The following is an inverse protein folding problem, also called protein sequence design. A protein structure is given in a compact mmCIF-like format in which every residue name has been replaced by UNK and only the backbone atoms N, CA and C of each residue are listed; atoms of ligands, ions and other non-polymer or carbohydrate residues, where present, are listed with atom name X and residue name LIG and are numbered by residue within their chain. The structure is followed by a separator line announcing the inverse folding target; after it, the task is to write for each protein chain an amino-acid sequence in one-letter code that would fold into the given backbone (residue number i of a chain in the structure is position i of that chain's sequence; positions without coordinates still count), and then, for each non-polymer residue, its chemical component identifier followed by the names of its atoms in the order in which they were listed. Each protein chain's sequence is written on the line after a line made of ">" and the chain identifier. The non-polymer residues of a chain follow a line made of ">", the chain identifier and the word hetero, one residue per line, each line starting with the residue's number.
data_IF_603926129945
#
_entry.id   IF_603926129945
#
_cell.length_a   1.000
_cell.length_b   1.000
_cell.length_c   1.000
_cell.angle_alpha   90.00
_cell.angle_beta   90.00
_cell.angle_gamma   90.00
#
_symmetry.space_group_name_H-M   'P 1'
#
loop_
_entity.id
_entity.type
_entity.pdbx_description
1 polymer ?
#
# COMPACT_ATOMS: atom_id res chain seq x y z
N UNK A 1 -23.02 -21.50 24.26
CA UNK A 1 -22.20 -21.61 22.81
C UNK A 1 -20.96 -20.61 23.56
N UNK A 2 -19.93 -21.07 23.25
CA UNK A 2 -18.95 -19.97 23.31
C UNK A 2 -18.88 -18.37 22.54
N UNK A 3 -19.18 -17.58 22.33
CA UNK A 3 -18.82 -16.24 21.89
C UNK A 3 -17.60 -16.16 20.76
N UNK A 4 -18.11 -16.44 19.37
CA UNK A 4 -16.88 -16.08 18.21
C UNK A 4 -15.92 -14.88 18.89
N UNK A 5 -14.56 -14.88 18.59
CA UNK A 5 -13.66 -13.93 19.03
C UNK A 5 -14.04 -12.67 17.50
N UNK A 6 -14.25 -11.38 17.80
CA UNK A 6 -14.59 -10.24 16.73
C UNK A 6 -13.14 -10.69 15.72
N UNK A 7 -12.98 -10.43 14.60
CA UNK A 7 -11.63 -10.80 13.95
C UNK A 7 -11.79 -9.56 12.33
N UNK A 8 -10.90 -9.46 12.10
CA UNK A 8 -10.63 -8.10 11.26
C UNK A 8 -9.48 -8.89 10.08
N UNK A 9 -9.98 -9.25 8.87
CA UNK A 9 -8.81 -9.43 7.91
C UNK A 9 -8.57 -8.16 7.04
N UNK A 10 -6.94 -8.03 6.65
CA UNK A 10 -6.30 -7.27 6.25
C UNK A 10 -5.85 -7.77 4.69
N UNK A 11 -6.06 -7.49 4.35
CA UNK A 11 -5.34 -7.79 2.66
C UNK A 11 -4.16 -7.13 1.67
N UNK A 12 -3.35 -7.32 2.24
CA UNK A 12 -1.84 -6.70 1.35
C UNK A 12 -1.84 -7.24 -0.06
N UNK A 13 -1.18 -6.18 -0.72
CA UNK A 13 -0.86 -6.00 -1.89
C UNK A 13 0.62 -6.78 -2.06
N UNK A 14 1.54 -6.95 -3.25
CA UNK A 14 2.06 -7.33 -3.11
C UNK A 14 3.43 -6.35 -3.21
N UNK A 15 4.54 -6.84 -1.83
CA UNK A 15 5.49 -5.91 -1.80
C UNK A 15 5.66 -5.31 -0.39
N UNK A 16 6.91 -5.84 0.23
CA UNK A 16 7.07 -5.55 1.46
C UNK A 16 6.81 -4.13 2.09
N UNK A 17 6.32 -3.25 1.31
CA UNK A 17 6.08 -1.65 2.02
C UNK A 17 4.78 -1.76 2.02
N UNK A 18 3.60 -2.44 1.53
CA UNK A 18 2.50 -3.03 1.49
C UNK A 18 2.22 -3.18 3.19
N UNK A 19 3.02 -5.08 2.73
CA UNK A 19 3.11 -6.12 4.12
C UNK A 19 3.33 -4.98 4.98
N UNK A 20 4.61 -4.78 5.49
CA UNK A 20 4.88 -3.93 6.75
C UNK A 20 3.59 -2.90 7.18
N UNK A 21 3.27 -2.24 6.63
CA UNK A 21 2.32 -1.18 6.87
C UNK A 21 1.32 -1.38 7.32
N UNK A 22 0.43 -2.75 6.76
CA UNK A 22 -0.28 -3.54 6.85
C UNK A 22 -0.67 -4.15 8.22
N UNK A 23 1.00 -4.84 8.20
CA UNK A 23 0.90 -5.34 10.01
C UNK A 23 0.96 -4.04 11.14
N UNK A 24 1.67 -2.84 10.32
CA UNK A 24 1.80 -1.94 11.74
C UNK A 24 0.36 -1.40 11.68
N UNK A 25 -0.85 -1.31 11.21
CA UNK A 25 -2.30 -0.59 11.07
C UNK A 25 -2.65 -1.91 12.22
N UNK A 26 -2.35 -3.42 11.79
CA UNK A 26 -2.95 -4.42 12.62
C UNK A 26 -2.48 -3.95 14.50
N UNK A 27 -1.25 -3.93 14.34
CA UNK A 27 -0.88 -3.57 15.55
C UNK A 27 -1.58 -2.19 16.33
N UNK A 28 -1.48 -1.15 15.68
CA UNK A 28 -2.53 -0.14 15.88
C UNK A 28 -3.94 -0.22 15.90
N UNK A 29 -4.60 -1.06 15.52
CA UNK A 29 -5.67 -1.93 16.15
C UNK A 29 -5.97 -2.70 17.21
N UNK A 30 -4.78 -3.19 17.30
CA UNK A 30 -5.04 -4.01 18.15
C UNK A 30 -4.71 -3.29 20.13
N UNK A 31 -3.81 -2.16 19.37
CA UNK A 31 -3.80 -1.13 21.31
C UNK A 31 -4.49 -0.80 21.58
N UNK A 32 -5.30 -0.25 20.96
CA UNK A 32 -6.86 0.45 21.24
C UNK A 32 -7.79 -0.88 21.07
N UNK A 33 -7.98 -1.98 20.48
CA UNK A 33 -9.49 -2.47 20.95
C UNK A 33 -8.10 -4.12 20.61
N UNK A 34 -7.64 -4.59 21.90
CA UNK A 34 -7.12 -5.86 22.19
C UNK A 34 -7.68 -7.16 22.46
N UNK A 35 -8.97 -7.15 21.94
CA UNK A 35 -10.25 -8.24 22.21
C UNK A 35 -9.92 -8.68 20.63
N UNK A 36 -9.74 -7.74 19.82
CA UNK A 36 -9.78 -8.33 17.95
C UNK A 36 -8.51 -9.30 17.52
N UNK A 37 -8.99 -9.81 16.90
CA UNK A 37 -8.41 -10.73 15.96
C UNK A 37 -8.07 -10.66 14.67
N UNK A 38 -7.12 -10.60 14.53
CA UNK A 38 -6.61 -9.43 13.21
C UNK A 38 -5.98 -11.04 12.08
N UNK A 39 -6.54 -11.10 10.59
CA UNK A 39 -5.77 -11.82 9.72
C UNK A 39 -5.32 -11.40 8.80
N UNK A 40 -4.05 -11.28 8.66
CA UNK A 40 -3.37 -10.53 7.16
C UNK A 40 -3.40 -11.44 6.73
N UNK A 41 -3.70 -11.36 5.08
CA UNK A 41 -3.53 -12.25 3.71
C UNK A 41 -2.34 -11.29 3.35
N UNK A 42 -1.46 -11.86 2.23
CA UNK A 42 -0.53 -11.54 1.53
C UNK A 42 -0.22 -12.82 0.21
N UNK A 43 -0.08 -11.88 -0.94
CA UNK A 43 0.57 -12.34 -2.02
C UNK A 43 1.84 -12.90 -2.25
N UNK A 44 1.99 -13.77 -2.92
CA UNK A 44 3.38 -14.50 -3.25
C UNK A 44 3.74 -14.29 -5.09
N UNK A 45 4.95 -13.80 -5.24
CA UNK A 45 5.13 -13.81 -6.58
C UNK A 45 5.52 -15.04 -7.07
N UNK A 46 4.57 -14.99 -8.02
CA UNK A 46 4.90 -16.07 -8.86
C UNK A 46 6.36 -17.08 -9.01
N UNK A 47 6.44 -18.40 -9.77
CA UNK A 47 7.99 -19.02 -9.32
C UNK A 47 8.58 -18.32 -10.83
N UNK A 48 8.01 -17.97 -11.91
CA UNK A 48 8.18 -17.58 -13.07
C UNK A 48 8.77 -16.48 -13.17
N UNK A 49 8.43 -15.29 -12.55
CA UNK A 49 8.88 -14.04 -12.07
C UNK A 49 10.31 -14.18 -10.54
N UNK A 50 10.67 -15.37 -10.50
CA UNK A 50 11.45 -15.39 -9.16
C UNK A 50 12.96 -15.98 -10.41
N UNK A 51 13.49 -15.21 -10.61
CA UNK A 51 15.14 -15.37 -11.34
C UNK A 51 15.88 -15.64 -9.64
N UNK A 52 17.28 -16.64 -9.77
CA UNK A 52 17.56 -16.53 -8.13
C UNK A 52 18.78 -15.05 -7.99
N UNK A 53 18.82 -14.33 -9.21
CA UNK A 53 19.47 -13.17 -9.38
C UNK A 53 18.14 -11.95 -9.17
N UNK A 54 17.00 -12.46 -8.63
CA UNK A 54 15.73 -11.20 -8.84
C UNK A 54 15.52 -10.83 -7.73
N UNK A 55 15.35 -9.57 -7.21
CA UNK A 55 15.24 -9.11 -6.20
C UNK A 55 14.21 -9.67 -5.18
N UNK A 56 13.05 -10.36 -6.13
CA UNK A 56 12.03 -10.62 -5.52
C UNK A 56 12.56 -11.96 -4.60
N UNK A 57 13.34 -13.18 -4.71
CA UNK A 57 13.94 -14.20 -4.42
C UNK A 57 14.78 -13.71 -3.06
N UNK A 58 15.14 -12.38 -2.89
CA UNK A 58 15.80 -11.81 -1.68
C UNK A 58 14.89 -11.22 -0.19
N UNK A 59 13.47 -10.86 -1.21
CA UNK A 59 12.61 -9.80 -0.70
C UNK A 59 11.66 -11.29 0.04
N UNK A 60 11.75 -12.67 -0.21
CA UNK A 60 11.11 -13.49 -0.02
C UNK A 60 11.06 -13.57 1.67
N UNK A 61 12.88 -14.49 1.60
CA UNK A 61 13.49 -14.82 2.76
C UNK A 61 13.40 -13.43 3.73
N UNK A 62 13.46 -12.67 3.53
CA UNK A 62 13.37 -11.29 4.63
C UNK A 62 12.30 -11.48 4.84
N UNK A 63 11.36 -11.58 3.97
CA UNK A 63 9.74 -11.17 4.58
C UNK A 63 9.36 -12.56 5.19
N UNK A 64 9.47 -13.48 5.24
CA UNK A 64 9.20 -15.02 5.99
C UNK A 64 9.90 -14.83 7.41
N UNK A 65 11.14 -14.22 7.76
CA UNK A 65 12.16 -13.80 9.06
C UNK A 65 10.84 -12.91 9.79
N UNK A 66 10.60 -11.69 8.88
CA UNK A 66 9.62 -10.67 9.38
C UNK A 66 8.51 -11.30 10.38
N UNK A 67 7.57 -12.07 9.31
CA UNK A 67 6.06 -12.80 9.62
C UNK A 67 6.50 -13.72 10.77
N UNK A 68 7.56 -14.51 10.93
CA UNK A 68 8.09 -15.62 12.20
C UNK A 68 7.92 -14.78 13.09
N UNK A 69 9.05 -13.42 13.05
CA UNK A 69 9.27 -12.50 14.43
C UNK A 69 7.71 -11.58 14.44
N UNK A 70 7.06 -11.16 13.77
CA UNK A 70 5.53 -10.89 14.31
C UNK A 70 4.62 -11.72 14.94
N UNK A 71 4.45 -12.99 13.91
CA UNK A 71 4.02 -13.49 14.78
C UNK A 71 4.09 -13.84 16.13
N UNK A 72 5.49 -14.07 16.75
CA UNK A 72 6.45 -14.79 18.18
C UNK A 72 5.50 -13.56 18.99
N UNK A 73 5.97 -12.03 18.26
CA UNK A 73 5.60 -11.00 19.35
C UNK A 73 3.99 -10.48 19.20
N UNK A 74 3.39 -10.88 18.74
CA UNK A 74 2.15 -10.17 18.63
C UNK A 74 1.08 -11.85 18.07
N UNK A 75 0.84 -12.51 19.02
CA UNK A 75 -0.37 -13.61 18.74
C UNK A 75 -1.76 -13.66 18.28
N UNK A 76 -1.85 -12.12 18.25
CA UNK A 76 -3.45 -11.68 17.88
C UNK A 76 -3.43 -11.61 16.42
N UNK A 77 -2.36 -11.57 15.86
CA UNK A 77 -1.82 -11.37 14.79
C UNK A 77 -2.13 -13.11 13.75
N UNK A 78 -2.25 -13.41 12.86
CA UNK A 78 -2.08 -14.70 12.16
C UNK A 78 -2.24 -13.93 10.57
N UNK A 79 -1.06 -14.65 10.12
CA UNK A 79 -0.69 -14.99 8.73
C UNK A 79 -1.43 -15.91 7.99
N UNK A 80 -2.21 -15.55 6.81
CA UNK A 80 -2.77 -16.10 5.52
C UNK A 80 -1.96 -16.21 4.50
N UNK A 81 -1.24 -17.34 3.78
CA UNK A 81 -0.76 -16.89 2.55
C UNK A 81 -1.43 -17.54 1.47
N UNK A 82 -1.96 -16.60 0.55
CA UNK A 82 -2.67 -16.90 -0.86
C UNK A 82 -1.85 -18.00 -1.48
N UNK A 83 -2.46 -18.90 -1.85
CA UNK A 83 -1.68 -19.97 -2.37
C UNK A 83 -1.17 -18.98 -3.56
N UNK A 84 0.52 -19.69 -4.45
CA UNK A 84 1.01 -19.27 -5.54
C UNK A 84 0.40 -19.39 -6.84
N UNK A 85 0.13 -18.86 -7.44
CA UNK A 85 -0.34 -19.64 -9.01
C UNK A 85 0.80 -18.92 -10.01
N UNK A 86 0.39 -19.63 -10.96
CA UNK A 86 1.50 -19.56 -12.02
C UNK A 86 0.69 -18.48 -13.00
N UNK A 87 1.47 -17.75 -13.78
CA UNK A 87 0.98 -16.59 -15.09
C UNK A 87 1.77 -16.91 -15.97
N UNK A 88 0.90 -16.67 -17.14
CA UNK A 88 1.57 -17.01 -18.62
C UNK A 88 2.50 -16.27 -18.99
N UNK A 89 2.62 -15.47 -18.38
CA UNK A 89 3.90 -14.02 -18.84
C UNK A 89 4.25 -13.41 -17.99
N UNK A 90 5.57 -13.26 -18.11
CA UNK A 90 5.96 -12.40 -17.21
C UNK A 90 5.73 -10.47 -17.13
N UNK A 91 5.17 -9.73 -16.39
CA UNK A 91 4.60 -9.16 -16.04
C UNK A 91 5.54 -7.67 -15.42
N UNK A 92 5.40 -6.58 -15.68
CA UNK A 92 5.87 -5.28 -14.85
C UNK A 92 5.31 -5.52 -13.52
N UNK A 93 6.34 -5.35 -12.26
CA UNK A 93 5.78 -5.41 -11.01
C UNK A 93 4.35 -4.67 -10.76
N UNK A 94 4.41 -3.69 -11.19
CA UNK A 94 2.84 -2.82 -10.87
C UNK A 94 1.57 -3.75 -11.40
N UNK A 95 1.37 -3.98 -13.26
CA UNK A 95 0.93 -5.13 -13.03
C UNK A 95 0.82 -6.23 -13.14
N UNK A 96 1.94 -6.78 -12.39
CA UNK A 96 1.78 -7.98 -11.64
C UNK A 96 0.96 -8.23 -10.30
N UNK A 97 0.83 -6.92 -9.76
CA UNK A 97 0.09 -7.09 -8.73
C UNK A 97 -1.48 -6.59 -8.49
N UNK A 98 -1.96 -6.32 -9.88
CA UNK A 98 -3.13 -6.01 -10.38
C UNK A 98 -3.67 -8.07 -10.74
N UNK A 99 -3.12 -8.66 -11.68
CA UNK A 99 -3.51 -9.45 -12.30
C UNK A 99 -3.34 -10.81 -10.88
N UNK A 100 -2.18 -10.69 -10.26
CA UNK A 100 -2.52 -11.68 -9.27
C UNK A 100 -3.50 -11.47 -8.26
N UNK A 101 -3.72 -10.51 -7.73
CA UNK A 101 -5.07 -9.67 -7.29
C UNK A 101 -6.73 -10.50 -7.72
N UNK A 102 -6.88 -10.30 -9.07
CA UNK A 102 -7.71 -10.31 -9.62
C UNK A 102 -7.81 -12.38 -9.80
N UNK A 103 -6.14 -13.29 -10.11
CA UNK A 103 -6.44 -14.19 -10.25
C UNK A 103 -7.10 -15.05 -9.28
N UNK A 104 -6.40 -15.01 -8.12
CA UNK A 104 -6.51 -15.47 -6.87
C UNK A 104 -7.42 -14.95 -5.93
N UNK A 105 -8.53 -14.52 -6.38
CA UNK A 105 -10.14 -13.93 -5.92
C UNK A 105 -10.81 -15.20 -5.32
N UNK A 106 -10.52 -16.50 -6.20
CA UNK A 106 -11.33 -17.29 -5.86
C UNK A 106 -11.14 -18.20 -4.16
N UNK A 107 -9.28 -18.09 -4.08
CA UNK A 107 -8.36 -18.61 -2.76
C UNK A 107 -9.03 -17.30 -1.99
N UNK A 108 -8.86 -15.99 -1.88
CA UNK A 108 -8.75 -15.23 -1.16
C UNK A 108 -10.74 -15.77 -0.18
N UNK A 109 -11.53 -15.84 -1.14
CA UNK A 109 -13.23 -16.17 -0.81
C UNK A 109 -12.87 -17.64 -0.19
N UNK A 110 -12.17 -18.28 -0.63
CA UNK A 110 -12.13 -19.57 0.75
C UNK A 110 -11.91 -19.45 1.62
N UNK A 111 -10.09 -18.48 1.90
CA UNK A 111 -10.21 -18.28 3.33
C UNK A 111 -10.93 -17.16 4.18
N UNK A 112 -11.47 -16.38 3.34
CA UNK A 112 -12.43 -15.59 4.19
C UNK A 112 -13.70 -16.52 5.00
N UNK A 113 -13.80 -17.19 3.91
CA UNK A 113 -14.55 -18.74 4.56
C UNK A 113 -14.55 -19.41 5.49
N UNK A 114 -13.24 -19.80 5.70
CA UNK A 114 -12.29 -20.72 7.06
C UNK A 114 -12.35 -19.41 7.95
N UNK A 115 -12.22 -18.52 7.94
CA UNK A 115 -12.08 -17.16 8.76
C UNK A 115 -13.34 -16.93 9.30
N UNK A 116 -14.62 -17.10 9.26
CA UNK A 116 -15.74 -16.93 9.07
C UNK A 116 -16.39 -18.05 9.96
N UNK A 117 -15.78 -19.16 9.52
CA UNK A 117 -16.35 -20.40 10.44
C UNK A 117 -15.63 -20.36 12.23
N UNK A 118 -14.38 -20.17 12.36
CA UNK A 118 -13.96 -19.94 13.46
C UNK A 118 -13.73 -18.93 14.51
N UNK A 119 -14.49 -17.57 13.80
CA UNK A 119 -14.19 -16.44 14.15
C UNK A 119 -15.62 -15.46 13.61
N UNK A 120 -15.90 -14.46 14.63
CA UNK A 120 -16.94 -13.36 14.02
C UNK A 120 -16.24 -12.68 12.86
N UNK A 121 -16.47 -12.39 11.86
CA UNK A 121 -15.84 -11.85 10.76
C UNK A 121 -16.53 -10.42 10.55
N UNK A 122 -15.93 -9.03 10.84
CA UNK A 122 -16.74 -7.82 10.76
C UNK A 122 -15.91 -7.11 10.10
N UNK A 123 -15.60 -7.20 9.34
CA UNK A 123 -14.68 -6.28 8.22
C UNK A 123 -13.65 -6.66 7.81
N UNK A 124 -13.34 -6.76 6.57
CA UNK A 124 -12.09 -6.29 5.47
C UNK A 124 -11.78 -5.16 5.39
N UNK A 125 -10.12 -5.16 5.68
CA UNK A 125 -9.54 -4.26 4.76
C UNK A 125 -8.80 -4.21 3.94
N UNK A 126 -9.15 -3.68 2.59
CA UNK A 126 -8.34 -4.10 1.30
C UNK A 126 -7.02 -2.58 1.01
N UNK A 127 -6.14 -3.60 0.81
CA UNK A 127 -5.03 -2.37 -0.04
C UNK A 127 -5.56 -2.14 -1.23
N UNK A 128 -5.61 -0.64 -1.22
CA UNK A 128 -6.13 -0.33 -2.46
C UNK A 128 -5.95 -0.82 -4.10
N UNK A 129 -4.82 -1.48 -4.17
CA UNK A 129 -4.32 -1.93 -5.24
C UNK A 129 -5.36 -3.37 -5.44
N UNK A 130 -5.49 -4.25 -3.67
CA UNK A 130 -6.39 -5.29 -4.26
C UNK A 130 -7.72 -4.68 -4.42
N UNK A 131 -8.14 -3.85 -5.20
CA UNK A 131 -9.50 -3.51 -5.59
C UNK A 131 -10.58 -4.64 -6.39
N UNK A 132 -9.90 -5.56 -6.83
CA UNK A 132 -10.48 -6.91 -7.43
C UNK A 132 -11.22 -7.66 -6.21
N UNK A 133 -10.80 -7.68 -5.43
CA UNK A 133 -11.42 -8.29 -4.53
C UNK A 133 -12.78 -7.91 -3.68
N UNK A 134 -12.83 -6.53 -4.14
CA UNK A 134 -14.52 -6.32 -3.48
C UNK A 134 -15.43 -7.18 -3.93
N UNK A 135 -15.57 -7.34 -5.23
CA UNK A 135 -16.60 -8.55 -5.93
C UNK A 135 -16.91 -9.51 -4.93
N UNK A 136 -15.98 -10.14 -4.67
CA UNK A 136 -15.96 -11.12 -3.73
C UNK A 136 -16.66 -10.88 -1.75
N UNK A 137 -15.90 -9.54 -1.34
CA UNK A 137 -16.78 -9.13 -0.10
C UNK A 137 -17.71 -8.70 -0.50
N UNK A 138 -18.25 -8.50 -1.49
CA UNK A 138 -19.95 -7.98 -1.93
C UNK A 138 -21.15 -9.14 -1.79
N UNK A 139 -20.18 -10.38 -2.82
CA UNK A 139 -20.98 -11.05 -3.05
C UNK A 139 -21.26 -11.78 -1.49
N UNK A 140 -20.21 -11.72 -0.29
CA UNK A 140 -20.24 -12.42 0.85
C UNK A 140 -20.91 -11.56 2.22
N UNK A 141 -21.49 -9.92 1.46
CA UNK A 141 -22.21 -8.90 2.46
C UNK A 141 -21.10 -8.73 3.66
N UNK A 142 -19.58 -8.40 2.93
CA UNK A 142 -18.55 -8.32 4.67
C UNK A 142 -18.39 -6.81 4.11
N UNK A 143 -18.67 -5.84 5.46
CA UNK A 143 -18.03 -4.51 5.66
C UNK A 143 -16.86 -4.20 4.81
N UNK A 144 -16.28 -3.59 3.39
CA UNK A 144 -15.03 -3.35 3.11
C UNK A 144 -14.36 -1.89 3.23
N UNK A 145 -13.43 -1.89 4.00
CA UNK A 145 -12.35 -0.45 3.90
C UNK A 145 -11.89 -1.04 3.27
N UNK A 146 -10.67 0.51 2.50
CA UNK A 146 -9.64 0.25 2.22
C UNK A 146 -8.47 1.08 3.04
N UNK A 147 -7.54 0.56 2.51
CA UNK A 147 -6.11 1.11 3.51
C UNK A 147 -5.39 1.53 1.98
N UNK A 148 -5.53 2.92 2.10
CA UNK A 148 -4.68 4.07 1.20
C UNK A 148 -3.30 3.84 1.53
N UNK A 149 -2.23 3.04 1.47
CA UNK A 149 -0.65 3.52 2.15
C UNK A 149 0.05 4.43 1.59
N UNK A 150 -0.40 5.59 0.70
CA UNK A 150 -0.07 6.87 0.42
C UNK A 150 -0.46 8.07 1.85
N UNK A 151 -0.60 9.38 1.34
CA UNK A 151 -0.81 10.47 1.35
C UNK A 151 -2.53 10.79 1.19
N UNK A 152 -3.26 11.53 1.80
CA UNK A 152 -4.11 11.89 1.82
C UNK A 152 -3.83 13.01 0.57
N UNK A 153 -3.09 14.03 0.27
CA UNK A 153 -3.18 14.55 -0.75
C UNK A 153 -3.19 13.73 -2.13
N UNK A 154 -2.80 13.04 -2.40
CA UNK A 154 -2.52 11.31 -3.10
C UNK A 154 -3.71 11.15 -3.64
N UNK A 155 -4.62 10.94 -2.55
CA UNK A 155 -5.84 10.05 -2.52
C UNK A 155 -6.86 11.38 -3.39
N UNK A 156 -6.84 12.35 -2.88
CA UNK A 156 -7.42 13.80 -3.26
C UNK A 156 -7.41 13.79 -4.85
N UNK A 157 -6.04 13.36 -5.00
CA UNK A 157 -5.80 13.40 -6.92
C UNK A 157 -6.47 12.19 -7.07
N UNK A 158 -5.74 11.14 -7.01
CA UNK A 158 -6.73 10.08 -7.53
C UNK A 158 -8.36 10.17 -7.66
N UNK A 159 -8.82 10.13 -7.05
CA UNK A 159 -10.38 10.79 -6.41
C UNK A 159 -10.80 11.46 -7.62
N UNK A 160 -10.11 12.77 -7.86
CA UNK A 160 -9.92 13.76 -8.74
C UNK A 160 -9.73 13.47 -10.11
N UNK A 161 -9.10 12.28 -10.37
CA UNK A 161 -8.61 11.91 -12.09
C UNK A 161 -9.98 10.82 -12.26
N UNK A 162 -11.06 10.74 -11.55
CA UNK A 162 -12.39 9.74 -11.60
C UNK A 162 -13.31 11.35 -12.20
N UNK A 163 -13.33 12.38 -11.68
CA UNK A 163 -14.09 13.48 -12.00
C UNK A 163 -13.59 13.92 -13.28
N UNK A 164 -12.27 13.94 -13.58
CA UNK A 164 -11.83 14.17 -14.86
C UNK A 164 -12.02 13.44 -15.92
N UNK A 165 -12.31 12.01 -15.37
CA UNK A 165 -12.02 10.86 -16.45
C UNK A 165 -13.70 10.70 -16.92
N UNK A 166 -14.24 11.17 -16.25
CA UNK A 166 -15.96 10.99 -16.61
C UNK A 166 -16.51 12.36 -17.32
N UNK A 167 -15.89 13.23 -16.72
CA UNK A 167 -16.31 14.88 -17.64
C UNK A 167 -15.76 15.19 -18.87
N UNK A 168 -14.16 14.42 -19.16
CA UNK A 168 -14.15 14.42 -20.20
C UNK A 168 -13.51 13.43 -20.87
N UNK A 169 -13.50 13.33 -22.46
CA UNK A 169 -13.01 11.94 -23.58
C UNK A 169 -11.28 11.91 -23.76
N UNK A 170 -11.00 13.46 -23.63
CA UNK A 170 -9.59 13.48 -23.75
C UNK A 170 -8.89 13.01 -22.31
N UNK A 171 -7.32 12.60 -22.79
CA UNK A 171 -6.53 12.08 -21.84
C UNK A 171 -5.98 12.83 -21.12
N UNK A 172 -5.42 12.92 -19.68
CA UNK A 172 -4.33 13.80 -18.90
C UNK A 172 -3.53 14.74 -19.73
N UNK A 173 -2.70 13.67 -20.15
CA UNK A 173 -0.96 14.05 -20.69
C UNK A 173 -1.81 15.44 -21.80
N UNK A 174 -2.82 15.35 -22.29
CA UNK A 174 -3.60 16.38 -23.41
C UNK A 174 -4.20 17.82 -23.05
N UNK A 175 -4.50 17.45 -21.64
CA UNK A 175 -5.23 18.43 -21.14
C UNK A 175 -4.46 19.93 -20.68
N UNK A 176 -2.89 19.69 -20.29
CA UNK A 176 -2.03 20.64 -20.11
C UNK A 176 -2.64 21.93 -19.11
N UNK A 177 -3.56 21.44 -17.98
CA UNK A 177 -3.94 21.98 -16.85
C UNK A 177 -3.26 21.74 -15.89
N UNK A 178 -3.84 22.83 -14.69
CA UNK A 178 -3.67 22.87 -13.39
C UNK A 178 -4.84 22.28 -12.63
N UNK A 179 -4.25 20.82 -11.37
CA UNK A 179 -5.33 20.17 -10.91
C UNK A 179 -5.73 21.95 -9.73
N UNK A 180 -7.14 21.65 -9.74
CA UNK A 180 -7.28 22.71 -8.61
C UNK A 180 -8.33 21.74 -7.07
N UNK A 181 -8.04 21.43 -6.15
CA UNK A 181 -8.37 20.27 -5.22
C UNK A 181 -8.15 21.52 -4.03
N UNK A 182 -9.22 21.40 -2.94
CA UNK A 182 -8.72 22.20 -1.68
C UNK A 182 -8.08 21.45 -1.11
N UNK A 183 -7.73 22.38 0.00
CA UNK A 183 -6.42 21.69 0.63
C UNK A 183 -5.10 20.98 0.02
N UNK A 184 -4.88 20.73 -1.21
CA UNK A 184 -3.82 20.18 -1.86
C UNK A 184 -2.92 21.51 -3.15
N UNK A 185 -1.83 21.49 -3.00
CA UNK A 185 -0.99 22.73 -3.83
C UNK A 185 -1.36 22.42 -4.88
N UNK A 186 -1.58 23.68 -6.10
CA UNK A 186 -1.82 23.50 -7.49
C UNK A 186 -0.99 22.86 -8.18
N UNK A 187 -1.19 21.38 -8.86
CA UNK A 187 -0.55 20.27 -9.55
C UNK A 187 -1.01 20.90 -10.96
N UNK A 188 0.52 20.68 -11.84
CA UNK A 188 0.34 20.44 -13.04
C UNK A 188 -0.06 19.48 -13.73
N UNK A 189 -0.42 19.11 -14.93
CA UNK A 189 -0.68 17.48 -15.40
C UNK A 189 0.60 16.82 -15.71
N UNK A 190 1.66 17.50 -15.73
CA UNK A 190 3.17 17.20 -15.97
C UNK A 190 3.47 16.30 -14.71
N UNK A 191 3.33 17.01 -13.62
CA UNK A 191 3.58 16.66 -12.20
C UNK A 191 3.15 15.17 -12.10
N UNK A 192 2.15 14.66 -12.40
CA UNK A 192 1.43 13.36 -12.45
C UNK A 192 2.17 12.15 -13.42
N UNK A 193 2.25 11.26 -12.49
CA UNK A 193 2.74 9.53 -13.22
C UNK A 193 2.76 9.36 -14.14
N UNK A 194 3.59 9.27 -15.24
CA UNK A 194 3.18 9.16 -16.68
C UNK A 194 1.96 7.95 -17.18
N UNK A 195 2.52 7.19 -16.22
CA UNK A 195 1.30 5.45 -16.50
C UNK A 195 0.63 6.19 -16.38
N UNK A 196 -0.51 7.07 -15.87
CA UNK A 196 -1.55 7.22 -15.52
C UNK A 196 -1.98 7.84 -16.19
N UNK A 197 -1.37 8.71 -17.19
CA UNK A 197 -2.13 9.91 -17.89
C UNK A 197 -2.78 9.84 -19.37
N UNK A 198 -2.62 8.75 -19.80
CA UNK A 198 -3.13 8.33 -20.99
C UNK A 198 -4.19 7.11 -20.88
N UNK A 199 -5.43 8.01 -21.43
CA UNK A 199 -6.78 7.47 -20.86
C UNK A 199 -6.96 6.28 -21.37
N UNK A 200 -6.84 5.60 -22.53
CA UNK A 200 -6.31 4.20 -23.29
C UNK A 200 -5.86 3.48 -22.60
N UNK A 201 -4.53 3.69 -21.68
CA UNK A 201 -3.72 2.58 -21.14
C UNK A 201 -4.35 2.08 -19.96
N UNK A 202 -3.97 0.69 -19.88
CA UNK A 202 -4.57 -0.39 -19.07
C UNK A 202 -4.22 0.61 -17.60
N UNK A 203 -3.44 0.88 -17.14
CA UNK A 203 -2.93 1.57 -16.05
C UNK A 203 -3.60 2.82 -15.60
N UNK A 204 -4.03 3.50 -16.65
CA UNK A 204 -5.10 4.58 -15.92
C UNK A 204 -6.51 4.00 -16.00
N UNK A 205 -6.96 2.94 -16.68
CA UNK A 205 -7.93 2.59 -16.42
C UNK A 205 -8.50 1.48 -15.07
N UNK A 206 -7.15 0.75 -14.59
CA UNK A 206 -7.43 0.27 -13.11
C UNK A 206 -7.21 1.28 -12.08
N UNK A 207 -6.62 2.30 -12.15
CA UNK A 207 -6.82 3.39 -11.56
C UNK A 207 -8.06 4.37 -10.93
N UNK A 208 -8.70 4.34 -12.40
CA UNK A 208 -10.18 4.48 -12.55
C UNK A 208 -10.97 3.44 -11.63
N UNK A 209 -11.05 2.54 -11.55
CA UNK A 209 -11.51 1.23 -11.38
C UNK A 209 -11.58 0.86 -9.91
N UNK A 210 -9.81 1.16 -8.99
CA UNK A 210 -9.57 1.18 -7.90
C UNK A 210 -10.10 2.67 -7.08
N UNK A 211 -9.88 4.11 -7.46
CA UNK A 211 -10.77 5.14 -7.26
C UNK A 211 -12.30 4.90 -6.77
N UNK A 212 -13.25 4.40 -7.96
CA UNK A 212 -14.80 3.78 -8.01
C UNK A 212 -14.77 3.08 -6.82
N UNK A 213 -13.87 1.89 -6.39
CA UNK A 213 -14.35 0.76 -5.19
C UNK A 213 -14.09 1.77 -4.26
N UNK A 214 -12.97 2.75 -4.14
CA UNK A 214 -12.94 3.29 -2.80
C UNK A 214 -14.18 4.36 -2.90
N UNK A 215 -14.39 5.01 -3.35
CA UNK A 215 -16.06 5.59 -2.97
C UNK A 215 -16.94 5.44 -2.86
N UNK A 216 -17.34 3.91 -3.43
CA UNK A 216 -18.51 2.85 -2.97
C UNK A 216 -18.21 2.67 -1.77
N UNK A 217 -17.15 2.40 -1.32
CA UNK A 217 -16.05 1.17 0.00
C UNK A 217 -16.78 1.88 1.42
N UNK A 218 -17.15 1.07 2.81
CA UNK A 218 -17.50 2.07 3.36
C UNK A 218 -16.46 2.94 4.22
N UNK A 219 -15.32 3.05 3.55
CA UNK A 219 -14.08 4.10 4.22
C UNK A 219 -13.22 3.93 3.58
N UNK A 220 -11.99 5.01 3.40
CA UNK A 220 -10.77 4.70 3.83
C UNK A 220 -10.11 5.49 4.67
N UNK A 221 -9.03 4.52 4.90
CA UNK A 221 -8.01 4.51 6.26
C UNK A 221 -6.93 4.88 5.06
N UNK A 222 -6.37 5.93 6.01
CA UNK A 222 -5.07 6.96 5.20
C UNK A 222 -3.86 6.74 5.98
N UNK A 223 -2.65 6.48 5.57
CA UNK A 223 -1.42 6.27 6.42
C UNK A 223 -0.65 7.62 6.63
N UNK A 224 -2.28 8.79 7.32
CA UNK A 224 -1.24 10.36 7.04
C UNK A 224 -2.45 11.10 8.38
N UNK A 225 -1.47 12.16 8.84
CA UNK A 225 -2.07 12.80 10.03
C UNK A 225 -2.43 14.42 9.80
N UNK A 226 -3.25 14.62 10.68
CA UNK A 226 -3.65 16.14 10.71
C UNK A 226 -2.35 17.32 10.69
N UNK A 227 -1.23 16.98 11.32
CA UNK A 227 -0.19 17.38 11.68
C UNK A 227 0.91 17.40 10.20
N UNK A 228 0.86 16.58 9.61
CA UNK A 228 1.35 16.76 7.91
C UNK A 228 0.46 17.05 7.03
N UNK A 229 -0.84 16.54 6.73
CA UNK A 229 -1.92 17.29 5.48
C UNK A 229 -3.02 17.51 6.18
N UNK A 230 -2.88 18.13 7.30
CA UNK A 230 -4.60 19.11 7.68
C UNK A 230 -5.60 19.76 6.94
N UNK A 231 -4.92 20.30 6.02
CA UNK A 231 -5.55 21.46 4.84
C UNK A 231 -6.20 20.44 3.89
N UNK A 232 -5.90 18.95 3.48
CA UNK A 232 -6.67 18.56 2.68
C UNK A 232 -7.66 17.35 3.21
N UNK A 233 -7.03 17.24 4.80
CA UNK A 233 -7.91 15.99 5.39
C UNK A 233 -9.27 16.94 5.65
N UNK A 234 -9.17 18.03 6.07
CA UNK A 234 -9.99 19.03 6.58
C UNK A 234 -11.33 19.26 5.13
N UNK A 235 -10.21 19.55 4.03
CA UNK A 235 -11.28 19.71 3.43
C UNK A 235 -12.09 18.21 2.70
N UNK A 236 -11.73 16.92 3.17
CA UNK A 236 -12.11 15.57 3.07
C UNK A 236 -13.87 15.69 4.14
N UNK A 237 -13.05 16.29 5.24
CA UNK A 237 -14.25 15.81 6.10
C UNK A 237 -15.26 17.41 5.54
N UNK A 238 -15.40 17.94 4.75
CA UNK A 238 -16.30 19.32 4.11
C UNK A 238 -16.80 18.75 3.40
N UNK A 239 -16.57 17.24 2.60
CA UNK A 239 -17.01 16.47 1.81
C UNK A 239 -16.24 16.96 -0.05
N UNK A 240 -14.83 16.43 0.25
CA UNK A 240 -14.39 17.29 -0.84
C UNK A 240 -14.52 17.56 -2.26
N UNK A 241 -15.53 16.27 -3.07
CA UNK A 241 -15.88 16.43 -3.99
C UNK A 241 -17.23 15.62 -3.93
N UNK A 242 -18.47 15.81 -3.94
CA UNK A 242 -20.07 16.18 -3.84
C UNK A 242 -20.39 14.43 -4.23
N UNK A 243 -21.07 13.69 -3.49
CA UNK A 243 -21.10 12.69 -4.18
C UNK A 243 -20.37 11.49 -4.74
N UNK A 244 -18.67 11.76 -4.21
CA UNK A 244 -17.69 11.11 -4.89
C UNK A 244 -16.53 10.83 -3.34
N UNK A 245 -16.87 11.28 -2.49
CA UNK A 245 -15.93 11.21 -1.43
C UNK A 245 -16.34 10.21 -0.35
N UNK A 246 -15.83 9.06 -0.02
CA UNK A 246 -15.59 8.33 0.74
C UNK A 246 -15.50 9.19 2.51
N UNK A 247 -16.16 8.21 3.51
CA UNK A 247 -15.60 8.44 4.86
C UNK A 247 -13.82 8.28 4.83
N UNK A 248 -13.45 8.94 5.39
CA UNK A 248 -11.63 9.00 5.17
C UNK A 248 -11.39 8.85 6.76
N UNK A 249 -10.47 8.28 7.18
CA UNK A 249 -9.79 7.94 8.48
C UNK A 249 -8.16 8.16 8.50
N UNK A 250 -7.58 9.19 8.97
CA UNK A 250 -6.37 9.20 8.90
C UNK A 250 -5.91 8.55 10.43
N UNK A 251 -5.00 7.57 10.65
CA UNK A 251 -4.41 6.67 10.98
C UNK A 251 -2.97 6.86 11.29
N UNK A 252 -2.28 7.74 10.11
CA UNK A 252 -1.09 7.76 9.82
C UNK A 252 -0.37 8.76 11.71
N UNK A 253 0.75 8.75 11.62
CA UNK A 253 2.21 7.77 10.88
C UNK A 253 1.92 6.82 11.51
N UNK A 254 1.66 5.34 10.76
CA UNK A 254 1.66 4.31 10.93
C UNK A 254 3.48 4.06 10.65
N UNK A 255 4.08 3.86 11.19
CA UNK A 255 5.70 3.20 11.58
C UNK A 255 6.21 2.16 12.29
N UNK A 256 6.53 1.60 11.72
CA UNK A 256 7.27 0.32 12.03
C UNK A 256 8.31 0.54 13.64
N UNK A 257 7.90 0.09 14.36
CA UNK A 257 8.72 0.49 16.08
C UNK A 257 9.24 -0.62 16.53
N UNK A 258 9.95 -1.74 15.44
CA UNK A 258 10.67 -2.34 15.83
C UNK A 258 11.98 -2.06 15.90
N UNK A 259 12.74 -2.56 17.40
CA UNK A 259 14.22 -2.48 17.35
C UNK A 259 14.85 -2.48 16.43
N UNK A 260 15.65 -1.66 15.88
CA UNK A 260 16.52 -2.01 14.51
C UNK A 260 17.21 -3.53 14.65
N UNK A 261 17.38 -4.60 14.40
CA UNK A 261 18.15 -5.50 14.07
C UNK A 261 19.83 -5.41 14.67
N UNK A 262 20.31 -6.19 15.11
CA UNK A 262 21.38 -6.11 15.51
C UNK A 262 22.08 -5.66 14.51
N UNK A 263 23.16 -4.76 14.61
CA UNK A 263 24.40 -4.10 13.98
C UNK A 263 25.32 -4.72 13.09
N UNK A 264 24.32 -6.10 12.18
CA UNK A 264 24.81 -7.27 11.51
C UNK A 264 26.28 -6.62 10.50
N UNK A 265 25.88 -5.55 10.07
CA UNK A 265 27.04 -4.74 9.25
C UNK A 265 28.04 -3.90 9.73
N UNK A 266 28.09 -3.38 11.15
CA UNK A 266 28.25 -2.18 11.54
C UNK A 266 28.32 -0.82 11.19
N UNK A 267 27.16 -1.01 10.98
CA UNK A 267 26.51 0.87 9.83
C UNK A 267 25.61 1.58 11.05
N UNK A 268 25.24 0.85 12.25
CA UNK A 268 24.64 1.57 13.47
C UNK A 268 25.99 2.52 14.40
N UNK A 269 26.91 1.54 14.88
CA UNK A 269 28.19 1.18 15.55
C UNK A 269 28.90 2.51 14.62
N UNK A 270 28.99 2.46 13.09
CA UNK A 270 29.69 3.43 12.53
C UNK A 270 28.89 4.82 12.47
N UNK A 271 27.73 4.79 12.57
CA UNK A 271 26.48 6.33 12.49
C UNK A 271 27.18 6.69 14.22
N UNK A 272 26.98 6.05 14.90
CA UNK A 272 27.27 6.30 16.74
C UNK A 272 28.59 7.43 16.54
N UNK A 273 29.58 6.90 15.48
CA UNK A 273 31.01 7.20 15.99
C UNK A 273 31.12 8.74 14.99
N UNK A 274 30.15 9.36 14.43
CA UNK A 274 29.97 10.56 13.82
C UNK A 274 29.15 12.10 14.74
N UNK A 275 29.50 12.95 14.24
CA UNK A 275 29.25 14.21 14.55
C UNK A 275 27.52 13.96 14.12
N UNK A 276 27.02 14.68 15.20
CA UNK A 276 25.46 14.85 14.69
C UNK A 276 25.35 15.74 14.11
N UNK A 277 23.66 15.41 12.92
CA UNK A 277 23.59 15.84 11.87
C UNK A 277 24.39 16.13 10.70
N UNK A 278 25.84 15.32 10.63
CA UNK A 278 26.74 15.05 10.04
C UNK A 278 26.76 13.93 8.67
N UNK A 279 25.75 12.86 8.93
CA UNK A 279 25.86 12.14 8.26
C UNK A 279 24.45 12.07 6.80
N UNK A 280 24.29 11.67 5.58
CA UNK A 280 23.48 11.60 4.89
C UNK A 280 23.15 10.01 4.60
N UNK A 281 21.77 9.79 4.82
CA UNK A 281 20.97 8.72 4.80
C UNK A 281 20.53 8.64 3.31
N UNK A 282 20.86 8.02 2.24
CA UNK A 282 20.90 7.55 0.76
C UNK A 282 19.49 6.34 0.71
N UNK A 283 18.33 6.36 0.42
CA UNK A 283 17.68 4.97 0.26
C UNK A 283 16.84 5.11 -1.08
N UNK A 284 16.77 4.42 -1.94
CA UNK A 284 15.48 4.51 -2.69
C UNK A 284 14.80 4.14 -2.75
N UNK A 285 14.30 3.37 -1.93
CA UNK A 285 13.07 2.53 -0.98
C UNK A 285 13.87 0.61 -2.06
N UNK A 286 12.62 -0.26 -1.66
CA UNK A 286 12.58 -1.39 -1.85
C UNK A 286 13.20 -2.35 -3.50
N UNK A 287 12.12 -0.90 -4.53
CA UNK A 287 12.03 -1.53 -5.62
C UNK A 287 12.62 -0.20 -6.54
N UNK A 288 13.99 0.91 -6.16
CA UNK A 288 14.73 1.20 -6.70
C UNK A 288 15.36 1.33 -7.79
N UNK A 289 15.28 1.88 -8.81
CA UNK A 289 16.44 1.16 -9.94
C UNK A 289 16.81 2.78 -10.96
N UNK A 290 18.27 2.49 -11.36
CA UNK A 290 18.50 3.63 -11.71
C UNK A 290 19.49 2.68 -13.19
N UNK A 291 20.04 3.82 -13.90
CA UNK A 291 21.04 3.15 -15.36
C UNK A 291 22.13 3.32 -14.51
N UNK A 292 23.33 2.51 -14.82
CA UNK A 292 24.73 2.44 -14.59
C UNK A 292 25.05 4.37 -14.49
N UNK A 293 25.06 4.53 -15.61
CA UNK A 293 24.95 6.18 -15.93
C UNK A 293 24.93 6.96 -14.48
N UNK A 294 23.50 6.71 -14.32
CA UNK A 294 23.16 7.48 -13.10
C UNK A 294 23.86 7.02 -11.27
N UNK A 295 23.63 6.14 -11.08
CA UNK A 295 24.64 5.43 -9.80
C UNK A 295 25.81 6.45 -10.09
N UNK A 296 26.68 6.29 -11.36
CA UNK A 296 27.75 6.71 -11.09
C UNK A 296 27.69 8.16 -11.11
N UNK A 297 27.17 9.06 -11.51
CA UNK A 297 26.78 10.44 -11.36
C UNK A 297 26.45 10.49 -9.94
N UNK A 298 25.98 9.82 -9.28
CA UNK A 298 25.28 9.87 -7.80
C UNK A 298 26.76 9.85 -6.73
N UNK A 299 27.23 8.29 -7.60
CA UNK A 299 28.89 8.56 -6.62
C UNK A 299 29.43 9.53 -6.53
N UNK A 300 29.82 9.79 -7.95
CA UNK A 300 30.63 11.60 -7.85
C UNK A 300 29.93 12.25 -7.09
N UNK A 301 28.71 12.39 -7.09
CA UNK A 301 28.14 13.73 -6.20
C UNK A 301 28.35 13.29 -4.92
N UNK A 302 28.06 12.01 -4.19
CA UNK A 302 28.12 12.08 -2.94
C UNK A 302 29.93 12.18 -2.52
N UNK A 303 30.69 11.93 -3.07
CA UNK A 303 32.39 11.90 -3.32
C UNK A 303 32.65 13.44 -3.48
N UNK A 304 31.94 14.33 -4.10
CA UNK A 304 32.32 15.68 -4.08
C UNK A 304 31.64 16.62 -3.01
N UNK A 305 30.49 15.73 -2.82
CA UNK A 305 30.08 17.14 -1.61
C UNK A 305 31.06 17.00 -0.06
N UNK A 306 31.71 16.04 -0.07
CA UNK A 306 32.57 16.39 1.06
C UNK A 306 32.04 16.06 2.20
N UNK A 307 30.40 15.57 2.24
CA UNK A 307 29.40 15.12 3.10
C UNK A 307 30.22 14.09 3.88
N UNK A 308 31.27 13.71 5.14
CA UNK A 308 31.30 12.52 5.60
C UNK A 308 30.85 11.83 6.72
#
# INVERSE_FOLDING_TARGET
>A
MTMKKDSIVLYSALGRGHLVSMVELGKFMLSHHPSLSINILFLTPPPNQDTPTSPTAFTCAATAKYITAVTAATPSITFHRIPQISLPTVLHPQALNFELCRATTHHFRRILNYISHSSNLIAVVLDFMNHTATRVTDALQIPTYFYYTSGASTLAILLKQIIIHESTTKSIKDLNMHFTIPGVPRIHTDDLPDTGKDRQSESCQIFIDIGKCMRDSYGVIVNSCDAIEGRVIEAFNEGLMEGTTPPVFCMGPVISSEPGKGDDNGCLSWLDSQPSQSVVFLSFGSMGRFSRTQLREIAIGLEKSEQK
#
